data_IF_960949284650
#
_entry.id   IF_960949284650
#
_cell.length_a   1.000
_cell.length_b   1.000
_cell.length_c   1.000
_cell.angle_alpha   90.00
_cell.angle_beta   90.00
_cell.angle_gamma   90.00
#
_symmetry.space_group_name_H-M   'P 1'
#
loop_
_entity.id
_entity.type
_entity.pdbx_description
1 polymer ?
#
# COMPACT_ATOMS: atom_id res chain seq x y z
N UNK A 1 -34.36 -16.52 -11.18
CA UNK A 1 -34.49 -16.50 -9.65
C UNK A 1 -33.40 -15.04 -9.19
N UNK A 2 -34.19 -14.14 -8.95
CA UNK A 2 -33.71 -12.69 -8.89
C UNK A 2 -32.67 -12.56 -7.58
N UNK A 3 -30.89 -12.52 -7.73
CA UNK A 3 -30.25 -11.45 -7.13
C UNK A 3 -30.72 -10.08 -6.13
N UNK A 4 -31.73 -9.90 -6.59
CA UNK A 4 -33.05 -8.67 -5.51
C UNK A 4 -33.61 -9.52 -4.23
N UNK A 5 -33.37 -10.42 -3.90
CA UNK A 5 -34.00 -11.02 -2.67
C UNK A 5 -33.44 -11.12 -1.63
N UNK A 6 -31.79 -11.94 -2.08
CA UNK A 6 -30.95 -11.58 -0.78
C UNK A 6 -30.23 -10.27 -0.43
N UNK A 7 -30.37 -8.89 -1.79
CA UNK A 7 -30.16 -7.64 -1.19
C UNK A 7 -31.39 -6.48 0.26
N UNK A 8 -31.71 -7.55 -0.04
CA UNK A 8 -33.00 -7.01 0.92
C UNK A 8 -32.77 -7.41 2.54
N UNK A 9 -32.27 -9.03 2.55
CA UNK A 9 -31.83 -8.85 3.99
C UNK A 9 -30.08 -8.88 4.12
N UNK A 10 -29.12 -8.40 3.11
CA UNK A 10 -28.03 -8.11 3.41
C UNK A 10 -27.37 -6.42 3.59
N UNK A 11 -28.22 -5.74 2.64
CA UNK A 11 -28.52 -4.26 2.99
C UNK A 11 -26.72 -3.83 3.06
N UNK A 12 -26.40 -3.01 3.67
CA UNK A 12 -24.88 -2.92 4.59
C UNK A 12 -23.93 -3.45 5.41
N UNK A 13 -24.83 -4.33 5.47
CA UNK A 13 -23.89 -5.90 6.09
C UNK A 13 -22.82 -6.50 4.94
N UNK A 14 -23.46 -6.30 3.64
CA UNK A 14 -22.86 -6.56 2.45
C UNK A 14 -21.53 -6.13 2.38
N UNK A 15 -21.72 -4.71 2.65
CA UNK A 15 -20.11 -3.80 2.70
C UNK A 15 -19.28 -4.04 4.16
N UNK A 16 -20.11 -4.73 5.16
CA UNK A 16 -19.10 -5.28 6.09
C UNK A 16 -18.48 -6.15 5.98
N UNK A 17 -19.39 -7.35 5.20
CA UNK A 17 -18.94 -8.69 5.19
C UNK A 17 -17.68 -8.56 3.97
N UNK A 18 -17.98 -7.67 3.12
CA UNK A 18 -16.78 -7.26 2.21
C UNK A 18 -15.20 -6.59 2.96
N UNK A 19 -15.71 -5.85 4.03
CA UNK A 19 -14.87 -5.63 4.73
C UNK A 19 -14.19 -6.43 5.62
N UNK A 20 -14.99 -7.38 6.44
CA UNK A 20 -14.28 -8.64 7.16
C UNK A 20 -13.31 -9.54 6.02
N UNK A 21 -14.01 -9.73 4.78
CA UNK A 21 -13.64 -10.84 3.99
C UNK A 21 -11.94 -10.19 3.50
N UNK A 22 -11.65 -8.58 3.35
CA UNK A 22 -10.71 -8.08 3.06
C UNK A 22 -9.40 -7.80 4.50
N UNK A 23 -10.17 -7.99 5.72
CA UNK A 23 -9.69 -8.13 7.09
C UNK A 23 -8.85 -9.21 7.14
N UNK A 24 -9.31 -10.62 6.81
CA UNK A 24 -9.31 -11.97 7.11
C UNK A 24 -8.15 -12.44 6.76
N UNK A 25 -7.52 -11.77 5.14
CA UNK A 25 -6.09 -11.81 4.90
C UNK A 25 -5.22 -11.81 5.35
N UNK A 26 -5.45 -10.24 6.12
CA UNK A 26 -4.54 -10.10 6.90
C UNK A 26 -4.09 -10.47 8.17
N UNK A 27 -5.20 -11.17 8.73
CA UNK A 27 -4.89 -11.32 10.05
C UNK A 27 -5.01 -13.40 9.68
N UNK A 28 -5.00 -13.41 8.72
CA UNK A 28 -4.25 -15.55 8.19
C UNK A 28 -2.52 -14.91 8.11
N UNK A 29 -2.45 -14.24 7.36
CA UNK A 29 -1.07 -13.77 7.15
C UNK A 29 -0.50 -13.46 8.63
N UNK A 30 -1.13 -12.56 9.49
CA UNK A 30 -0.25 -12.93 10.73
C UNK A 30 -0.44 -14.17 11.38
N UNK A 31 -1.52 -14.45 11.89
CA UNK A 31 -1.15 -15.68 12.55
C UNK A 31 -0.85 -17.09 12.31
N UNK A 32 -0.29 -17.36 10.90
CA UNK A 32 0.24 -18.39 10.55
C UNK A 32 1.76 -18.19 10.15
N UNK A 33 2.07 -16.98 9.80
CA UNK A 33 2.97 -16.67 8.64
C UNK A 33 3.74 -15.39 9.16
N UNK A 34 3.66 -14.63 10.45
CA UNK A 34 4.51 -13.71 10.94
C UNK A 34 5.43 -14.06 11.28
N UNK A 35 5.85 -15.39 12.42
CA UNK A 35 7.04 -15.71 12.77
C UNK A 35 8.10 -16.60 11.83
N UNK A 36 7.49 -16.56 10.23
CA UNK A 36 8.55 -17.08 9.47
C UNK A 36 9.15 -16.13 8.33
N UNK A 37 10.56 -16.66 8.42
CA UNK A 37 11.72 -15.39 7.99
C UNK A 37 11.19 -14.89 6.23
N UNK A 38 9.77 -15.28 5.59
CA UNK A 38 9.05 -14.89 4.44
C UNK A 38 8.09 -13.99 4.82
N UNK A 39 7.69 -13.56 5.66
CA UNK A 39 6.52 -13.10 5.83
C UNK A 39 6.45 -11.74 5.30
N UNK A 40 7.49 -10.74 5.56
CA UNK A 40 7.76 -9.79 4.71
C UNK A 40 7.31 -9.57 3.07
N UNK A 41 8.28 -10.66 2.39
CA UNK A 41 7.77 -11.13 1.25
C UNK A 41 6.49 -11.37 0.59
N UNK A 42 6.36 -12.42 1.63
CA UNK A 42 4.47 -12.51 1.22
C UNK A 42 3.46 -11.59 1.47
N UNK A 43 4.00 -10.71 2.22
CA UNK A 43 2.78 -9.65 2.40
C UNK A 43 2.93 -8.39 1.71
N UNK A 44 4.20 -8.00 0.93
CA UNK A 44 4.71 -6.94 -0.60
C UNK A 44 4.17 -8.13 -1.51
N UNK A 45 4.31 -9.30 -1.56
CA UNK A 45 3.23 -9.74 -2.37
C UNK A 45 1.67 -9.35 -2.53
N UNK A 46 1.55 -9.74 -1.38
CA UNK A 46 -0.17 -9.75 -0.90
C UNK A 46 -0.71 -8.32 -1.09
N UNK A 47 0.41 -7.47 -0.86
CA UNK A 47 -0.09 -5.89 -1.46
C UNK A 47 -0.24 -4.95 -2.56
N UNK A 48 1.03 -5.92 -3.48
CA UNK A 48 1.03 -6.06 -4.98
C UNK A 48 0.01 -6.74 -5.90
N UNK A 49 -0.63 -7.36 -5.57
CA UNK A 49 -1.56 -8.30 -6.41
C UNK A 49 -2.98 -7.30 -5.74
N UNK A 50 -3.02 -6.77 -4.41
CA UNK A 50 -4.07 -6.28 -3.43
C UNK A 50 -4.01 -4.90 -4.44
N UNK A 51 -3.70 -4.07 -4.40
CA UNK A 51 -3.46 -2.50 -4.97
C UNK A 51 -2.16 -2.67 -6.20
N UNK A 52 -2.08 -2.75 -6.54
CA UNK A 52 -1.00 -2.78 -7.72
C UNK A 52 -1.72 -2.98 -8.77
N UNK A 53 -1.71 -4.11 -9.38
CA UNK A 53 -2.34 -4.50 -10.49
C UNK A 53 -3.80 -4.17 -10.81
N UNK A 54 -4.85 -4.09 -9.78
CA UNK A 54 -5.71 -3.43 -10.31
C UNK A 54 -5.77 -1.70 -10.33
N UNK A 55 -5.29 -1.13 -9.72
CA UNK A 55 -5.44 0.03 -9.56
C UNK A 55 -4.76 1.06 -10.77
N UNK A 56 -3.18 0.32 -10.95
CA UNK A 56 -2.37 0.80 -11.79
C UNK A 56 -2.42 0.10 -12.83
N UNK A 57 -1.96 -1.03 -12.79
CA UNK A 57 -1.71 -2.06 -14.32
C UNK A 57 -2.88 -2.00 -15.13
N UNK A 58 -3.95 -2.83 -14.47
CA UNK A 58 -5.59 -2.89 -15.23
C UNK A 58 -5.68 -1.88 -16.05
N UNK A 59 -6.05 -0.37 -15.39
CA UNK A 59 -6.85 0.54 -16.41
C UNK A 59 -5.79 0.90 -17.98
N UNK A 60 -4.46 0.51 -17.69
CA UNK A 60 -3.31 0.91 -18.75
C UNK A 60 -3.23 -0.46 -19.40
N UNK A 61 -3.70 -1.41 -19.13
CA UNK A 61 -3.61 -2.74 -20.07
C UNK A 61 -5.03 -2.84 -20.91
N UNK A 62 -6.02 -2.57 -20.16
CA UNK A 62 -7.13 -2.45 -20.88
C UNK A 62 -7.33 -1.31 -21.92
N UNK A 63 -6.40 -0.28 -21.88
CA UNK A 63 -6.43 1.06 -22.70
C UNK A 63 -5.74 0.38 -24.06
N UNK A 64 -4.43 -0.56 -23.78
CA UNK A 64 -3.24 -0.93 -24.69
C UNK A 64 -4.69 -2.31 -25.38
N UNK A 65 -5.10 -2.94 -24.67
CA UNK A 65 -5.91 -3.54 -25.52
C UNK A 65 -7.35 -3.44 -26.28
N UNK A 66 -7.62 -2.12 -25.74
CA UNK A 66 -8.62 -1.05 -26.74
C UNK A 66 -8.07 -0.36 -27.78
N UNK A 67 -6.80 -0.27 -27.86
CA UNK A 67 -6.29 0.08 -29.02
C UNK A 67 -5.41 -0.91 -29.92
N UNK A 68 -5.99 -2.02 -29.59
CA UNK A 68 -4.87 -3.81 -30.55
C UNK A 68 -3.64 -3.67 -30.16
N UNK A 69 -3.39 -3.35 -29.07
CA UNK A 69 -1.85 -3.70 -28.89
C UNK A 69 -1.81 -4.96 -27.89
N UNK A 70 -0.45 -5.79 -28.26
CA UNK A 70 -0.21 -6.94 -27.56
C UNK A 70 0.45 -6.92 -26.07
N UNK A 71 -0.41 -7.40 -25.00
CA UNK A 71 0.24 -6.87 -23.62
C UNK A 71 1.63 -7.88 -23.32
N UNK A 72 2.30 -8.56 -24.11
CA UNK A 72 3.13 -9.44 -24.32
C UNK A 72 4.38 -8.20 -24.39
N UNK A 73 4.17 -7.36 -25.47
CA UNK A 73 5.40 -6.18 -25.92
C UNK A 73 5.11 -5.37 -24.73
N UNK A 74 4.26 -5.14 -23.86
CA UNK A 74 4.60 -3.96 -22.70
C UNK A 74 4.92 -4.10 -21.65
N UNK A 75 5.56 -5.54 -21.38
CA UNK A 75 5.98 -5.79 -20.10
C UNK A 75 7.19 -4.75 -19.51
N UNK A 76 7.38 -3.99 -20.00
CA UNK A 76 8.20 -2.79 -19.80
C UNK A 76 7.28 -1.72 -18.59
N UNK A 77 6.10 -1.59 -19.48
CA UNK A 77 5.05 -0.53 -18.92
C UNK A 77 4.31 -1.03 -17.41
N UNK A 78 3.97 -2.79 -17.74
CA UNK A 78 3.31 -3.45 -16.30
C UNK A 78 4.51 -2.91 -15.15
N UNK A 79 5.89 -3.62 -15.35
CA UNK A 79 6.77 -3.14 -14.77
C UNK A 79 6.53 -2.02 -14.00
N UNK A 80 6.83 -0.73 -14.82
CA UNK A 80 6.96 0.37 -14.47
C UNK A 80 5.08 0.54 -13.59
N UNK A 81 4.55 0.56 -14.26
CA UNK A 81 3.33 0.60 -13.77
C UNK A 81 2.94 -0.43 -11.61
N UNK A 82 3.97 -1.52 -11.76
CA UNK A 82 4.24 -1.94 -10.83
C UNK A 82 4.75 -1.53 -9.63
N UNK A 83 5.95 -0.70 -10.35
CA UNK A 83 6.43 -0.24 -9.38
C UNK A 83 5.99 1.42 -8.51
N UNK A 84 5.11 1.73 -9.76
CA UNK A 84 4.33 3.13 -9.01
C UNK A 84 3.40 2.81 -8.29
N UNK A 85 2.70 1.42 -7.99
CA UNK A 85 1.40 1.30 -7.61
C UNK A 85 2.34 0.84 -6.28
N UNK A 86 3.27 0.03 -5.99
CA UNK A 86 4.43 -0.18 -4.67
C UNK A 86 4.25 1.32 -3.98
N UNK A 87 5.37 2.30 -4.77
CA UNK A 87 5.04 3.57 -4.42
C UNK A 87 3.99 4.36 -3.64
N UNK A 88 2.84 3.92 -4.59
CA UNK A 88 1.43 4.58 -4.11
C UNK A 88 1.12 3.91 -2.61
N UNK A 89 1.16 2.61 -2.94
CA UNK A 89 0.64 2.33 -1.49
C UNK A 89 1.44 2.43 0.04
N UNK A 90 2.76 2.75 -0.38
CA UNK A 90 3.88 3.06 0.64
C UNK A 90 3.71 4.84 1.04
N UNK A 91 3.05 5.60 0.50
CA UNK A 91 2.81 6.59 0.64
C UNK A 91 1.29 6.86 1.40
N UNK A 92 0.73 5.79 1.17
CA UNK A 92 -0.72 5.84 1.60
C UNK A 92 -0.51 5.29 3.26
N UNK A 93 0.39 4.48 3.07
CA UNK A 93 0.83 3.68 4.90
C UNK A 93 1.27 4.63 5.12
N UNK A 94 2.22 5.59 4.87
CA UNK A 94 2.69 6.86 5.45
C UNK A 94 2.07 7.79 6.28
N UNK A 95 0.96 8.08 4.93
CA UNK A 95 -0.08 8.90 5.34
C UNK A 95 -1.04 8.69 6.34
N UNK A 96 -1.35 7.47 6.45
CA UNK A 96 -2.38 6.70 7.40
C UNK A 96 -1.71 7.09 8.98
N UNK A 97 -0.62 7.22 8.90
CA UNK A 97 -0.01 7.05 10.78
C UNK A 97 0.41 8.61 10.89
N UNK A 98 1.39 9.19 9.52
CA UNK A 98 1.64 10.82 9.69
C UNK A 98 0.84 12.04 9.42
N UNK A 99 -0.07 11.70 8.36
CA UNK A 99 -0.79 12.61 7.79
C UNK A 99 -1.93 13.45 8.45
N UNK A 100 -2.31 14.51 8.14
CA UNK A 100 -3.06 15.46 9.36
C UNK A 100 -4.62 14.82 8.52
N UNK A 101 -5.05 14.41 9.80
CA UNK A 101 -6.39 14.23 10.05
C UNK A 101 -7.14 15.26 9.03
N UNK A 102 -7.12 16.69 9.00
CA UNK A 102 -7.89 17.56 8.06
C UNK A 102 -7.58 17.21 6.75
N UNK A 103 -6.69 16.81 6.29
CA UNK A 103 -5.93 16.80 5.09
C UNK A 103 -6.39 15.69 4.53
N UNK A 104 -6.20 14.51 4.99
CA UNK A 104 -6.30 13.13 4.83
C UNK A 104 -8.28 12.94 4.28
N UNK A 105 -8.91 13.07 5.37
CA UNK A 105 -10.57 13.45 5.52
C UNK A 105 -11.20 12.22 6.57
N UNK A 106 -10.09 11.32 7.20
CA UNK A 106 -9.75 10.16 7.95
C UNK A 106 -8.77 10.32 8.99
N UNK A 107 -9.07 9.98 9.95
CA UNK A 107 -8.47 9.17 11.23
C UNK A 107 -7.32 7.48 10.47
N UNK A 108 -6.10 7.90 10.32
CA UNK A 108 -6.12 6.47 9.94
C UNK A 108 -5.76 5.43 11.08
N UNK A 109 -5.92 3.92 10.93
CA UNK A 109 -6.05 2.82 11.67
C UNK A 109 -5.21 1.95 11.68
N UNK A 110 -4.29 1.87 10.69
CA UNK A 110 -3.26 0.75 10.48
C UNK A 110 -2.95 0.23 11.57
N UNK A 111 -2.30 0.98 12.25
CA UNK A 111 -1.88 0.44 14.05
C UNK A 111 -2.71 -0.36 14.25
N UNK A 112 -3.97 -0.19 14.68
CA UNK A 112 -5.29 -0.64 15.42
C UNK A 112 -5.14 -1.65 14.83
N UNK A 113 -5.72 -1.69 13.33
CA UNK A 113 -5.94 -2.71 12.82
C UNK A 113 -5.30 -4.09 12.32
N UNK A 114 -3.59 -3.29 12.95
CA UNK A 114 -2.77 -4.96 12.63
C UNK A 114 -2.52 -4.90 11.79
N UNK A 115 -2.83 -3.92 10.21
CA UNK A 115 -2.27 -3.66 8.77
C UNK A 115 -0.44 -3.96 8.92
N UNK A 116 -0.28 -4.78 7.63
CA UNK A 116 1.39 -4.91 7.54
C UNK A 116 1.51 -3.73 6.86
N UNK A 117 1.32 -2.41 7.39
CA UNK A 117 2.00 -1.33 6.64
C UNK A 117 3.44 -1.23 6.39
N UNK A 118 3.83 -0.50 5.41
CA UNK A 118 5.72 -0.16 5.37
C UNK A 118 6.20 0.45 6.59
N UNK A 119 5.31 1.14 7.59
CA UNK A 119 5.68 1.46 8.24
C UNK A 119 6.37 0.48 9.80
N UNK A 120 5.67 0.07 9.94
CA UNK A 120 5.75 -1.61 10.83
C UNK A 120 7.00 -2.27 10.31
N UNK A 121 6.66 -2.57 9.22
CA UNK A 121 8.01 -3.68 8.33
C UNK A 121 9.30 -2.95 8.58
N UNK A 122 9.89 -1.51 8.09
CA UNK A 122 10.66 -0.42 8.18
C UNK A 122 11.33 -0.35 9.75
N UNK A 123 10.00 -0.18 10.96
CA UNK A 123 10.31 -0.10 12.16
C UNK A 123 10.89 -1.77 12.43
N UNK A 124 10.30 -2.56 12.41
CA UNK A 124 11.01 -3.88 12.84
C UNK A 124 12.55 -4.42 11.98
N UNK A 125 13.00 -3.84 10.93
CA UNK A 125 13.76 -3.68 10.45
C UNK A 125 15.11 -3.06 11.51
N UNK A 126 14.91 -1.76 11.40
CA UNK A 126 15.53 -0.74 12.15
C UNK A 126 15.73 -1.07 13.54
N UNK A 127 14.89 -1.72 14.50
CA UNK A 127 14.48 -1.84 15.59
C UNK A 127 16.03 -2.51 16.47
N UNK A 128 15.89 -2.81 17.60
CA UNK A 128 16.88 -3.38 18.34
C UNK A 128 15.98 -4.40 19.19
N UNK A 129 16.31 -5.39 20.23
CA UNK A 129 15.17 -6.36 20.50
C UNK A 129 14.25 -5.53 21.85
N UNK A 130 14.77 -4.29 22.81
CA UNK A 130 13.74 -4.06 22.90
C UNK A 130 12.97 -2.72 22.35
N UNK A 131 13.16 -2.27 21.39
CA UNK A 131 11.94 -1.41 20.29
C UNK A 131 11.38 -2.28 19.76
N UNK A 132 11.72 -3.50 19.58
CA UNK A 132 10.84 -4.45 18.86
C UNK A 132 10.06 -4.83 19.67
N UNK A 133 10.27 -5.43 21.38
CA UNK A 133 9.38 -5.56 22.28
C UNK A 133 8.23 -4.92 22.52
N UNK A 134 8.21 -3.37 22.17
CA UNK A 134 7.58 -2.14 21.98
C UNK A 134 6.28 -2.69 20.82
N UNK A 135 7.13 -3.35 19.71
CA UNK A 135 6.10 -2.99 18.57
C UNK A 135 5.35 -4.36 18.66
N UNK A 136 5.82 -5.72 19.29
CA UNK A 136 4.92 -6.73 19.57
C UNK A 136 3.88 -6.30 20.71
N UNK A 137 4.16 -5.45 21.47
CA UNK A 137 3.03 -5.28 22.89
C UNK A 137 2.58 -4.39 22.47
N UNK A 138 2.47 -3.43 21.49
CA UNK A 138 1.27 -2.35 21.04
C UNK A 138 0.93 -2.41 20.14
N UNK A 139 1.53 -2.91 19.12
CA UNK A 139 0.68 -3.50 17.31
C UNK A 139 -0.39 -4.04 17.23
N UNK A 140 -1.60 -3.51 16.94
CA UNK A 140 -2.55 -4.11 16.92
C UNK A 140 -3.88 -4.12 18.17
N UNK A 141 -3.32 -3.00 19.03
CA UNK A 141 -4.28 -2.45 20.27
C UNK A 141 -5.02 -1.58 19.95
N UNK A 142 -6.46 -1.61 20.09
CA UNK A 142 -7.42 -0.58 19.84
C UNK A 142 -7.27 0.84 21.00
N UNK A 143 -6.63 0.25 22.01
CA UNK A 143 -6.39 1.61 22.83
C UNK A 143 -5.23 2.43 22.27
N UNK A 144 -5.73 4.15 22.41
CA UNK A 144 -4.78 4.90 21.93
C UNK A 144 -3.63 4.99 22.64
N UNK A 145 -3.26 4.68 24.09
CA UNK A 145 -2.35 4.52 24.30
C UNK A 145 -0.74 3.59 23.86
N UNK A 146 -1.66 2.34 23.52
CA UNK A 146 -0.58 1.66 22.93
C UNK A 146 -0.16 2.14 21.44
N UNK A 147 -1.05 2.96 20.30
CA UNK A 147 -1.11 3.63 19.31
C UNK A 147 0.00 4.53 19.41
N UNK A 148 -0.27 5.45 20.39
CA UNK A 148 0.59 6.84 20.93
C UNK A 148 1.97 5.97 21.20
N UNK A 149 2.37 4.79 21.37
CA UNK A 149 3.59 4.22 21.87
C UNK A 149 4.17 4.08 20.83
N UNK A 150 3.50 3.26 19.46
CA UNK A 150 3.85 2.71 18.45
C UNK A 150 4.31 4.09 17.75
N UNK A 151 4.28 5.09 17.47
CA UNK A 151 3.90 6.20 17.10
C UNK A 151 5.12 6.98 17.65
N UNK A 152 5.20 6.95 18.87
CA UNK A 152 6.69 7.48 19.56
C UNK A 152 7.79 6.56 19.07
N UNK A 153 8.04 5.15 18.83
CA UNK A 153 9.02 4.27 18.02
C UNK A 153 8.67 5.02 16.73
N UNK A 154 8.29 5.33 16.26
CA UNK A 154 8.64 5.09 14.53
C UNK A 154 9.05 6.65 14.58
N UNK A 155 8.54 8.08 15.44
CA UNK A 155 9.57 9.07 15.44
C UNK A 155 11.16 8.78 16.26
N UNK A 156 11.26 7.79 16.99
CA UNK A 156 12.52 7.79 17.55
C UNK A 156 13.04 6.63 16.62
N UNK A 157 13.05 6.21 15.34
CA UNK A 157 13.39 5.38 14.36
C UNK A 157 13.65 6.75 13.20
N UNK A 158 13.36 8.13 12.97
CA UNK A 158 13.31 8.96 11.87
C UNK A 158 12.20 8.29 11.11
N UNK A 159 11.14 7.66 10.94
CA UNK A 159 11.01 7.03 9.91
C UNK A 159 10.16 7.97 8.62
N UNK A 160 9.96 9.43 9.11
CA UNK A 160 9.75 10.68 8.53
C UNK A 160 10.65 10.86 7.14
N UNK A 161 12.16 10.56 7.92
CA UNK A 161 13.41 11.04 7.24
C UNK A 161 13.73 9.81 6.36
N UNK A 162 12.93 8.54 6.75
CA UNK A 162 13.29 7.47 5.56
C UNK A 162 12.33 7.53 4.85
N UNK A 163 11.41 7.75 4.62
CA UNK A 163 10.14 7.50 3.90
C UNK A 163 10.33 8.89 3.33
N UNK A 164 10.96 10.05 3.41
CA UNK A 164 11.22 11.46 2.71
C UNK A 164 12.30 10.97 1.58
N UNK A 165 13.36 10.18 1.95
CA UNK A 165 14.47 8.97 0.83
C UNK A 165 14.10 8.27 0.37
N UNK A 166 12.74 7.51 0.57
CA UNK A 166 12.77 6.65 -0.37
C UNK A 166 11.56 7.29 -1.34
N UNK A 167 10.49 8.18 -0.90
CA UNK A 167 10.58 9.16 -1.98
C UNK A 167 11.43 9.33 -3.02
N UNK A 168 12.04 10.13 -2.74
CA UNK A 168 12.93 10.81 -3.65
C UNK A 168 13.64 9.62 -4.35
N UNK A 169 13.93 8.75 -3.95
CA UNK A 169 14.50 7.86 -4.37
C UNK A 169 13.82 6.87 -5.73
N UNK A 170 12.96 6.51 -5.00
CA UNK A 170 11.59 5.91 -6.02
C UNK A 170 11.02 7.15 -7.00
N UNK A 171 10.79 8.15 -6.86
CA UNK A 171 10.52 9.52 -8.04
C UNK A 171 11.66 9.63 -9.00
N UNK A 172 12.62 9.28 -8.53
CA UNK A 172 14.06 9.16 -9.72
C UNK A 172 14.08 8.38 -10.24
N UNK A 173 13.92 6.78 -9.56
CA UNK A 173 14.29 5.79 -10.39
C UNK A 173 12.73 5.96 -11.48
N UNK A 174 11.54 6.00 -11.21
CA UNK A 174 10.34 5.84 -11.79
C UNK A 174 10.42 6.56 -12.86
N UNK A 175 10.72 8.05 -13.23
CA UNK A 175 11.17 9.37 -13.80
C UNK A 175 11.73 8.54 -14.97
N UNK A 176 13.30 8.12 -14.34
CA UNK A 176 14.65 7.14 -15.56
C UNK A 176 13.94 6.16 -16.24
N UNK A 177 13.19 5.52 -15.69
CA UNK A 177 12.19 3.77 -16.29
C UNK A 177 11.86 4.53 -17.17
N UNK A 178 10.47 5.78 -16.85
CA UNK A 178 9.74 6.06 -17.55
C UNK A 178 10.31 7.07 -19.20
N UNK A 179 11.39 7.54 -18.55
CA UNK A 179 12.26 8.31 -19.64
C UNK A 179 12.90 7.06 -21.04
N UNK A 180 13.23 6.07 -20.20
CA UNK A 180 14.22 5.22 -20.56
C UNK A 180 12.55 3.98 -22.08
N UNK A 181 11.97 4.47 -22.10
CA UNK A 181 10.94 3.53 -23.51
C UNK A 181 10.96 4.47 -24.19
N UNK A 182 10.84 3.86 -25.00
CA UNK A 182 11.09 4.28 -26.68
C UNK A 182 9.14 4.99 -27.51
N UNK A 183 8.73 4.85 -26.73
CA UNK A 183 7.18 5.37 -27.08
C UNK A 183 6.97 6.57 -26.28
N UNK A 184 7.22 7.86 -27.16
CA UNK A 184 6.98 8.91 -25.56
C UNK A 184 5.24 9.06 -25.81
N UNK A 185 4.53 8.63 -26.44
CA UNK A 185 2.83 8.39 -26.17
C UNK A 185 3.03 7.82 -24.44
N UNK A 186 3.57 6.79 -24.50
CA UNK A 186 3.43 5.68 -23.24
C UNK A 186 4.33 6.69 -22.57
N UNK A 187 5.67 7.57 -22.72
CA UNK A 187 6.28 8.70 -21.88
C UNK A 187 5.42 9.46 -20.84
N UNK A 188 4.36 10.26 -22.03
CA UNK A 188 3.52 11.00 -21.82
C UNK A 188 2.75 10.91 -20.82
N UNK A 189 1.58 9.66 -20.92
CA UNK A 189 0.87 8.92 -20.31
C UNK A 189 1.05 8.53 -18.68
N UNK A 190 2.63 7.57 -18.89
CA UNK A 190 3.10 7.12 -17.79
C UNK A 190 3.66 8.67 -16.45
N UNK A 191 3.91 9.78 -17.23
CA UNK A 191 3.96 11.14 -16.08
C UNK A 191 3.02 11.58 -15.95
N UNK A 192 1.72 11.16 -16.51
CA UNK A 192 0.66 11.90 -15.93
C UNK A 192 0.26 11.22 -15.19
N UNK A 193 0.38 10.01 -14.59
CA UNK A 193 0.11 9.25 -13.53
C UNK A 193 1.00 9.37 -12.34
N UNK A 194 2.15 9.30 -12.68
CA UNK A 194 3.15 9.74 -11.81
C UNK A 194 3.39 10.86 -11.01
N UNK A 195 2.49 12.04 -11.67
CA UNK A 195 2.41 13.38 -11.34
C UNK A 195 0.96 13.23 -10.61
N UNK A 196 0.21 12.61 -10.57
CA UNK A 196 -1.06 12.46 -9.77
C UNK A 196 -0.72 11.99 -8.24
N UNK A 197 0.17 11.04 -8.50
CA UNK A 197 0.55 10.91 -6.95
C UNK A 197 1.46 11.21 -6.09
N UNK A 198 2.55 11.84 -7.18
CA UNK A 198 4.22 12.43 -6.43
C UNK A 198 3.61 13.44 -5.31
N UNK A 199 4.42 13.31 -4.03
CA UNK A 199 3.70 14.44 -3.39
C UNK A 199 2.42 14.77 -3.00
N UNK A 200 2.07 13.76 -3.09
CA UNK A 200 0.06 13.60 -2.48
C UNK A 200 -0.01 13.80 -1.59
N UNK A 201 -0.85 14.80 -0.91
CA UNK A 201 -1.06 14.82 0.93
C UNK A 201 -2.53 14.17 1.18
N UNK A 202 -2.95 13.43 0.31
CA UNK A 202 -4.38 12.66 0.25
C UNK A 202 -4.62 11.57 -0.75
#
# INVERSE_FOLDING_TARGET
MTCSYYMVKVGLIAANDGLLLRNHIHRILKNHFMGKPYYVDLLHLFNEYKTTYYSFYLPVACALLMVGENLDNHINVKNILVEMGTFFQVQDDYLDCFGAPETIGKIGTDIEDYKCSWLVGKALELSNEEQKKVLYENYGKPNPANVSKVKALYNELNLQGIFAEYERSSYKKLVASIEAHPSKVVQAALKSFLAKIYKRQK
#
